data_IF_904725348286
#
_entry.id   IF_904725348286
#
_cell.length_a   1.000
_cell.length_b   1.000
_cell.length_c   1.000
_cell.angle_alpha   90.00
_cell.angle_beta   90.00
_cell.angle_gamma   90.00
#
_symmetry.space_group_name_H-M   'P 1'
#
loop_
_entity.id
_entity.type
_entity.pdbx_description
1 polymer ?
#
# COMPACT_ATOMS: atom_id res chain seq x y z
N UNK A 1 -16.03 4.01 -1.14
CA UNK A 1 -16.67 3.32 -0.41
C UNK A 1 -15.76 1.95 0.30
N UNK A 2 -16.71 1.61 1.63
CA UNK A 2 -15.52 0.95 2.56
C UNK A 2 -16.42 -0.46 2.58
N UNK A 3 -15.86 -1.47 2.77
CA UNK A 3 -16.25 -2.54 2.93
C UNK A 3 -16.63 -2.93 4.60
N UNK A 4 -16.93 -4.21 5.19
CA UNK A 4 -16.83 -4.50 6.47
C UNK A 4 -15.15 -4.34 7.27
N UNK A 5 -15.27 -4.05 8.42
CA UNK A 5 -14.13 -3.73 9.62
C UNK A 5 -12.95 -3.10 8.90
N UNK A 6 -13.01 -2.39 7.80
CA UNK A 6 -12.29 -1.56 7.94
C UNK A 6 -11.35 0.02 8.91
N UNK A 7 -10.62 -0.58 9.12
CA UNK A 7 -9.75 0.54 9.90
C UNK A 7 -9.04 1.84 8.89
N UNK A 8 -9.69 3.06 9.03
CA UNK A 8 -9.06 4.50 8.31
C UNK A 8 -8.72 4.96 9.72
N UNK A 9 -7.20 5.35 9.90
CA UNK A 9 -7.41 6.63 10.78
C UNK A 9 -6.01 7.71 10.29
N UNK A 10 -5.80 8.77 10.45
CA UNK A 10 -5.38 9.77 9.84
C UNK A 10 -5.07 10.17 8.40
N UNK A 11 -6.02 9.89 7.67
CA UNK A 11 -5.96 9.12 5.91
C UNK A 11 -7.02 10.16 5.38
N UNK A 12 -6.23 10.26 3.67
CA UNK A 12 -7.51 11.19 2.81
C UNK A 12 -7.52 9.77 2.13
N UNK A 13 -8.71 10.10 1.75
CA UNK A 13 -9.07 9.28 0.15
C UNK A 13 -9.95 9.99 -0.08
N UNK A 14 -10.06 9.75 -1.61
CA UNK A 14 -10.13 10.70 -2.57
C UNK A 14 -11.46 10.20 -3.21
N UNK A 15 -12.19 10.79 -4.21
CA UNK A 15 -12.56 10.41 -4.30
C UNK A 15 -13.03 9.27 -5.90
N UNK A 16 -14.50 8.13 -5.54
CA UNK A 16 -14.22 6.99 -6.56
C UNK A 16 -13.36 6.15 -6.01
N UNK A 17 -13.08 6.29 -4.67
CA UNK A 17 -12.13 5.26 -4.24
C UNK A 17 -12.73 4.00 -3.00
N UNK A 18 -12.72 3.13 -3.05
CA UNK A 18 -13.20 1.48 -2.85
C UNK A 18 -11.68 0.92 -1.87
N UNK A 19 -12.15 0.74 -1.01
CA UNK A 19 -11.14 -0.01 0.20
C UNK A 19 -11.98 -1.26 0.81
N UNK A 20 -11.57 -2.46 0.66
CA UNK A 20 -12.19 -3.64 0.84
C UNK A 20 -12.41 -3.80 2.46
N UNK A 21 -12.64 -5.37 2.67
CA UNK A 21 -12.92 -5.25 3.92
C UNK A 21 -12.18 -5.66 4.69
N UNK A 22 -11.68 -5.71 5.92
CA UNK A 22 -10.72 -5.88 6.69
C UNK A 22 -8.99 -5.59 6.10
N UNK A 23 -9.67 -3.97 5.90
CA UNK A 23 -8.47 -3.44 5.77
C UNK A 23 -8.18 -2.46 6.39
N UNK A 24 -6.79 -2.06 6.62
CA UNK A 24 -6.57 -0.94 7.51
C UNK A 24 -5.17 -0.03 6.53
N UNK A 25 -5.78 1.22 6.87
CA UNK A 25 -5.32 2.40 5.92
C UNK A 25 -4.96 3.43 7.44
N UNK A 26 -3.80 3.88 7.53
CA UNK A 26 -2.93 4.45 8.71
C UNK A 26 -1.91 5.22 7.75
N UNK A 27 -2.13 6.90 8.19
CA UNK A 27 -1.68 7.40 7.93
C UNK A 27 -1.45 7.85 6.22
N UNK A 28 -2.21 7.63 5.54
CA UNK A 28 -1.56 7.65 4.01
C UNK A 28 -2.99 8.62 3.72
N UNK A 29 -2.39 8.54 2.03
CA UNK A 29 -3.43 9.24 1.13
C UNK A 29 -3.32 7.73 0.21
N UNK A 30 -4.58 8.32 -0.34
CA UNK A 30 -5.30 7.16 -1.54
C UNK A 30 -5.71 8.14 -2.77
N UNK A 31 -5.57 8.46 -3.11
CA UNK A 31 -5.90 8.84 -4.67
C UNK A 31 -7.08 8.79 -5.36
N UNK A 32 -7.82 9.38 -6.22
CA UNK A 32 -9.00 9.24 -6.98
C UNK A 32 -8.64 7.92 -7.83
N UNK A 33 -10.02 7.38 -7.98
CA UNK A 33 -10.32 6.12 -8.80
C UNK A 33 -9.71 4.79 -8.54
N UNK A 34 -9.04 4.86 -7.30
CA UNK A 34 -7.65 3.82 -6.63
C UNK A 34 -8.99 2.58 -5.76
N UNK A 35 -8.60 1.40 -5.98
CA UNK A 35 -9.39 0.37 -5.56
C UNK A 35 -8.47 -0.30 -4.69
N UNK A 36 -8.64 -0.35 -3.05
CA UNK A 36 -7.89 -1.60 -2.56
C UNK A 36 -8.92 -2.95 -2.19
N UNK A 37 -8.50 -4.44 -2.33
CA UNK A 37 -9.22 -4.87 -2.29
C UNK A 37 -9.30 -5.37 -0.25
N UNK A 38 -9.55 -6.65 0.19
CA UNK A 38 -9.77 -7.15 0.80
C UNK A 38 -8.40 -7.29 2.08
N UNK A 39 -7.87 -6.88 3.31
CA UNK A 39 -6.77 -7.39 3.82
C UNK A 39 -5.43 -6.57 3.68
N UNK A 40 -5.57 -5.10 2.42
CA UNK A 40 -5.16 -4.67 1.94
C UNK A 40 -4.41 -3.71 3.53
N UNK A 41 -3.14 -3.69 4.06
CA UNK A 41 -2.68 -3.24 5.11
C UNK A 41 -1.54 -2.07 4.64
N UNK A 42 -1.90 -0.91 4.87
CA UNK A 42 -0.46 0.25 4.75
C UNK A 42 0.28 0.24 6.18
N UNK A 43 1.42 -0.13 6.67
CA UNK A 43 1.88 -0.22 7.87
C UNK A 43 2.62 1.44 7.90
N UNK A 44 3.02 1.47 9.23
CA UNK A 44 2.75 2.81 9.53
C UNK A 44 4.13 3.29 10.33
N UNK A 45 4.40 2.56 11.06
CA UNK A 45 5.28 2.16 12.24
C UNK A 45 6.89 1.33 11.89
N UNK A 46 8.11 1.55 12.31
CA UNK A 46 9.11 0.64 11.74
C UNK A 46 9.18 0.43 13.07
N UNK A 47 9.71 -1.42 13.29
CA UNK A 47 9.91 -2.13 14.12
C UNK A 47 10.75 -1.83 14.99
N UNK A 48 11.87 -1.17 14.69
CA UNK A 48 13.07 -0.42 15.34
C UNK A 48 13.12 0.95 16.03
N UNK A 49 11.57 1.20 16.20
CA UNK A 49 10.71 2.16 16.45
C UNK A 49 11.90 4.10 15.94
N UNK A 50 12.55 3.99 14.67
CA UNK A 50 12.61 5.02 14.38
C UNK A 50 11.72 5.57 13.30
N UNK A 51 12.61 6.78 13.04
CA UNK A 51 11.52 8.09 12.40
C UNK A 51 11.60 7.17 10.95
N UNK A 52 10.37 7.58 10.32
CA UNK A 52 10.31 7.15 8.91
C UNK A 52 11.19 7.72 7.86
N UNK A 53 11.82 7.59 6.61
CA UNK A 53 12.03 8.45 5.99
C UNK A 53 11.49 8.34 4.34
N UNK A 54 11.19 8.49 3.58
CA UNK A 54 10.76 8.66 2.43
C UNK A 54 12.42 9.07 1.22
N UNK A 55 11.72 8.10 -0.22
CA UNK A 55 12.56 8.95 -1.41
C UNK A 55 11.83 9.49 -2.16
N UNK A 56 12.53 11.16 -2.32
CA UNK A 56 11.98 11.58 -3.12
C UNK A 56 12.98 12.27 -4.34
N UNK A 57 12.86 12.42 -5.31
CA UNK A 57 13.92 12.75 -6.35
C UNK A 57 15.35 11.93 -5.89
N UNK A 58 15.62 10.88 -5.65
CA UNK A 58 16.64 10.11 -5.35
C UNK A 58 17.13 10.41 -4.01
N UNK A 59 16.53 11.24 -3.51
CA UNK A 59 16.90 11.18 -1.81
C UNK A 59 16.47 10.85 -0.79
N UNK A 60 17.17 10.72 0.00
CA UNK A 60 16.50 10.11 1.21
C UNK A 60 16.01 11.18 2.10
N UNK A 61 14.87 11.40 2.34
CA UNK A 61 14.45 12.46 3.35
C UNK A 61 13.76 11.78 4.79
N UNK A 62 14.43 12.33 5.67
CA UNK A 62 13.84 11.94 7.08
C UNK A 62 12.11 12.60 7.69
N UNK A 63 11.29 12.46 7.87
CA UNK A 63 9.95 12.68 7.80
C UNK A 63 9.71 13.07 9.33
N UNK A 64 10.81 12.96 10.21
CA UNK A 64 10.83 13.18 11.30
C UNK A 64 9.43 12.93 12.17
N UNK A 65 8.94 11.67 11.26
CA UNK A 65 7.34 11.40 12.18
C UNK A 65 8.04 9.60 12.57
N UNK A 66 7.43 8.77 13.61
CA UNK A 66 7.22 7.74 13.64
C UNK A 66 6.31 7.00 13.27
N UNK A 67 5.42 7.71 12.64
CA UNK A 67 4.37 7.14 12.09
C UNK A 67 4.02 7.98 10.71
N UNK A 68 4.06 7.13 9.58
CA UNK A 68 3.99 7.51 7.91
C UNK A 68 3.72 6.16 7.51
N UNK A 69 2.37 6.67 6.75
CA UNK A 69 2.00 5.38 6.01
C UNK A 69 2.35 5.81 4.54
N UNK A 70 1.69 5.96 3.13
CA UNK A 70 1.64 5.73 2.05
C UNK A 70 0.87 6.77 1.58
N UNK A 71 1.55 6.98 0.14
CA UNK A 71 0.69 7.87 -0.78
C UNK A 71 0.82 6.32 -2.09
N UNK A 72 -0.47 6.43 -2.34
CA UNK A 72 -1.24 5.78 -3.69
C UNK A 72 -1.64 6.65 -4.76
N UNK A 73 -0.97 6.27 -5.79
CA UNK A 73 -1.23 7.33 -6.84
C UNK A 73 -2.82 7.04 -7.47
N UNK A 74 -3.54 7.96 -8.49
CA UNK A 74 -4.82 7.66 -8.71
C UNK A 74 -4.75 5.97 -10.05
N UNK A 75 -5.94 5.78 -10.36
CA UNK A 75 -6.29 4.94 -11.19
C UNK A 75 -5.57 3.70 -10.80
N UNK A 76 -5.16 3.18 -9.41
CA UNK A 76 -4.50 2.14 -8.98
C UNK A 76 -5.47 1.18 -8.29
N UNK A 77 -4.75 -0.41 -8.60
CA UNK A 77 -5.83 -1.35 -8.17
C UNK A 77 -5.09 -2.15 -7.87
N UNK A 78 -4.96 -2.79 -6.33
CA UNK A 78 -4.91 -3.25 -5.04
C UNK A 78 -5.07 -4.74 -4.78
N UNK A 79 -4.08 -5.78 -5.10
CA UNK A 79 -5.29 -7.09 -4.91
C UNK A 79 -5.56 -7.22 -3.51
N UNK A 80 -6.07 -8.14 -3.18
CA UNK A 80 -5.98 -9.14 -1.49
C UNK A 80 -5.06 -9.27 -0.95
N UNK A 81 -4.82 -8.74 0.31
CA UNK A 81 -3.53 -9.20 1.26
C UNK A 81 -2.19 -8.68 0.76
N UNK A 82 -2.23 -7.33 0.21
CA UNK A 82 -1.10 -6.71 0.13
C UNK A 82 -0.67 -5.79 1.05
N UNK A 83 0.38 -5.80 1.50
CA UNK A 83 0.80 -4.90 2.53
C UNK A 83 2.06 -3.94 2.19
N UNK A 84 2.18 -3.26 2.26
CA UNK A 84 3.02 -1.48 2.15
C UNK A 84 3.72 -1.44 3.08
N UNK A 85 4.98 -0.85 3.03
CA UNK A 85 6.00 -0.62 4.43
C UNK A 85 5.74 0.88 4.19
N UNK A 86 6.26 1.56 5.83
CA UNK A 86 6.04 3.28 5.94
C UNK A 86 6.66 3.75 5.02
N UNK A 87 6.25 4.88 4.46
CA UNK A 87 6.90 6.17 3.72
C UNK A 87 7.25 5.49 2.40
N UNK A 88 6.49 4.06 1.84
CA UNK A 88 6.63 3.87 0.80
C UNK A 88 5.35 4.28 -0.30
N UNK A 89 5.96 4.77 -1.63
CA UNK A 89 5.00 5.64 -2.62
C UNK A 89 4.69 4.93 -3.87
N UNK A 90 3.48 4.36 -4.03
CA UNK A 90 2.91 4.02 -4.84
C UNK A 90 2.38 4.89 -6.57
N UNK A 91 2.87 4.96 -7.55
CA UNK A 91 2.31 5.59 -8.88
C UNK A 91 1.15 5.97 -8.97
N UNK A 92 0.92 6.36 -10.41
CA UNK A 92 -0.60 6.24 -10.93
C UNK A 92 -0.60 4.98 -11.90
N UNK A 93 -1.60 4.61 -12.17
CA UNK A 93 -2.01 3.53 -12.90
C UNK A 93 -1.20 2.21 -12.85
N UNK A 94 -1.40 1.63 -12.02
CA UNK A 94 -0.83 0.66 -10.99
C UNK A 94 -1.78 -0.32 -10.88
N UNK A 95 -1.14 -2.22 -11.52
CA UNK A 95 -2.11 -2.91 -10.66
C UNK A 95 -1.03 -3.76 -10.14
N UNK A 96 -1.59 -4.67 -9.00
CA UNK A 96 -0.57 -4.96 -7.88
C UNK A 96 -1.59 -6.50 -7.28
N UNK A 97 -1.11 -7.82 -8.14
CA UNK A 97 -1.38 -8.80 -8.15
C UNK A 97 -1.69 -9.00 -6.19
N UNK A 98 -2.41 -9.90 -5.76
CA UNK A 98 -2.55 -10.62 -4.27
C UNK A 98 -1.42 -11.19 -3.35
N UNK A 99 -1.52 -10.83 -2.60
CA UNK A 99 -0.34 -11.01 -1.65
C UNK A 99 1.51 -10.45 -1.76
N UNK A 100 1.76 -9.53 -2.02
CA UNK A 100 2.41 -9.01 -2.71
C UNK A 100 2.94 -8.18 -1.06
N UNK A 101 3.93 -8.32 -1.27
CA UNK A 101 4.43 -7.02 0.36
C UNK A 101 5.66 -5.78 -0.60
N UNK A 102 5.04 -4.73 -0.62
CA UNK A 102 5.74 -3.39 -0.96
C UNK A 102 6.69 -3.22 -0.17
N UNK A 103 8.25 -2.98 -0.51
CA UNK A 103 9.28 -2.30 0.40
C UNK A 103 9.52 -1.33 -0.32
N UNK A 104 9.09 -0.50 -1.47
CA UNK A 104 10.41 -0.04 -2.13
C UNK A 104 8.94 0.59 -3.07
N UNK A 105 9.48 2.23 -3.27
CA UNK A 105 8.06 2.56 -4.20
C UNK A 105 8.36 2.47 -5.54
N UNK A 106 7.05 2.66 -6.21
CA UNK A 106 6.82 1.81 -7.66
C UNK A 106 6.28 2.92 -8.45
N UNK A 107 7.30 2.98 -9.79
CA UNK A 107 6.83 4.20 -10.62
C UNK A 107 5.58 3.96 -11.57
N UNK A 108 4.96 4.74 -12.16
CA UNK A 108 3.76 5.17 -12.62
C UNK A 108 3.76 3.79 -13.60
N UNK A 109 2.45 3.37 -13.96
CA UNK A 109 2.12 2.26 -15.31
C UNK A 109 2.92 0.87 -15.24
N UNK A 110 3.22 0.65 -13.92
CA UNK A 110 3.68 -0.99 -13.16
C UNK A 110 2.50 -1.68 -13.50
N UNK A 111 2.98 -3.27 -13.63
CA UNK A 111 1.68 -4.24 -13.42
C UNK A 111 3.03 -5.24 -12.54
N UNK A 112 2.18 -5.12 -11.09
CA UNK A 112 3.36 -6.17 -10.02
C UNK A 112 2.86 -7.35 -10.01
N UNK A 113 3.30 -8.39 -10.07
CA UNK A 113 2.76 -9.72 -9.89
C UNK A 113 3.79 -10.81 -9.30
N UNK A 114 3.55 -11.98 -8.76
CA UNK A 114 4.52 -12.63 -7.88
C UNK A 114 4.86 -13.89 -9.28
N UNK A 115 6.07 -14.84 -9.34
CA UNK A 115 5.74 -16.14 -9.64
C UNK A 115 6.24 -16.77 -8.28
N UNK A 116 5.28 -17.96 -8.18
CA UNK A 116 5.12 -18.41 -7.03
C UNK A 116 5.33 -19.85 -7.75
N UNK A 117 7.01 -20.22 -7.33
CA UNK A 117 6.95 -21.87 -7.48
C UNK A 117 6.35 -22.51 -6.22
N UNK A 118 5.61 -24.13 -6.86
CA UNK A 118 4.91 -24.94 -5.96
C UNK A 118 5.43 -25.94 -6.69
N UNK A 119 5.76 -27.23 -4.79
CA UNK A 119 6.15 -28.53 -5.45
C UNK A 119 5.16 -29.36 -4.47
N UNK A 120 5.11 -30.48 -5.77
CA UNK A 120 3.62 -31.40 -4.99
C UNK A 120 4.29 -32.79 -4.85
N UNK A 121 3.77 -33.80 -4.11
CA UNK A 121 4.34 -34.76 -3.92
C UNK A 121 2.88 -35.62 -3.88
N UNK A 122 2.86 -36.63 -4.46
CA UNK A 122 1.80 -37.86 -3.98
C UNK A 122 2.11 -37.87 -2.09
N UNK A 123 0.70 -38.29 -2.02
CA UNK A 123 0.23 -38.71 0.19
C UNK A 123 0.84 -40.06 0.38
#
# INVERSE_FOLDING_TARGET
RFGYNVEIKKSIIMSNSAVGPLSCVLDSIICENTFLGALVRTSNYRLDGQTISIIQNSQLIDTNQKNFGTIIGKNTQIGIGVIIYPGRFIGNNILIEPNIVIKKNISDNRHLFLEQPIKEKDL
#
